data_IF_120717753120
#
_entry.id   IF_120717753120
#
_cell.length_a   1.000
_cell.length_b   1.000
_cell.length_c   1.000
_cell.angle_alpha   90.00
_cell.angle_beta   90.00
_cell.angle_gamma   90.00
#
_symmetry.space_group_name_H-M   'P 1'
#
loop_
_entity.id
_entity.type
_entity.pdbx_description
1 polymer ?
#
# COMPACT_ATOMS: atom_id res chain seq x y z
N UNK A 1 8.35 33.26 8.35
CA UNK A 1 8.80 32.31 8.93
C UNK A 1 8.44 30.86 9.65
N UNK A 2 6.89 31.48 9.73
CA UNK A 2 5.74 30.40 9.99
C UNK A 2 4.95 29.80 9.17
N UNK A 3 4.88 30.30 7.70
CA UNK A 3 5.09 29.97 6.46
C UNK A 3 5.67 28.52 6.47
N UNK A 4 6.82 28.75 6.10
CA UNK A 4 8.42 27.60 5.95
C UNK A 4 8.51 26.57 7.45
N UNK A 5 7.75 27.05 8.80
CA UNK A 5 7.62 25.96 9.54
C UNK A 5 6.20 24.93 9.02
N UNK A 6 5.54 25.45 8.60
CA UNK A 6 3.90 24.73 8.46
C UNK A 6 4.16 23.55 7.21
N UNK A 7 4.94 24.01 5.92
CA UNK A 7 5.45 23.53 5.06
C UNK A 7 6.43 22.45 5.29
N UNK A 8 7.74 22.57 6.14
CA UNK A 8 8.61 21.77 6.64
C UNK A 8 7.76 20.33 7.63
N UNK A 9 7.02 21.22 8.29
CA UNK A 9 6.44 20.07 9.24
C UNK A 9 5.03 18.79 8.67
N UNK A 10 4.11 19.86 7.56
CA UNK A 10 3.64 18.88 6.93
C UNK A 10 4.64 17.96 6.27
N UNK A 11 5.59 18.53 5.73
CA UNK A 11 6.45 17.17 4.97
C UNK A 11 6.88 16.23 5.81
N UNK A 12 7.56 16.94 7.22
CA UNK A 12 7.85 15.65 7.75
C UNK A 12 6.49 14.68 8.50
N UNK A 13 5.88 14.88 8.63
CA UNK A 13 4.50 14.36 8.94
C UNK A 13 3.92 13.54 7.47
N UNK A 14 4.18 14.00 6.43
CA UNK A 14 3.75 12.92 5.77
C UNK A 14 5.12 12.09 5.65
N UNK A 15 6.24 12.29 5.64
CA UNK A 15 7.38 11.48 5.23
C UNK A 15 7.06 10.59 6.10
N UNK A 16 7.21 10.79 7.47
CA UNK A 16 6.70 10.01 8.95
C UNK A 16 5.62 9.06 8.49
N UNK A 17 4.43 9.60 8.03
CA UNK A 17 3.35 8.54 7.70
C UNK A 17 3.68 7.56 6.61
N UNK A 18 4.43 8.28 6.01
CA UNK A 18 4.91 7.38 5.06
C UNK A 18 5.63 6.01 5.47
N UNK A 19 6.78 6.18 6.12
CA UNK A 19 7.47 5.72 7.09
C UNK A 19 7.11 4.89 8.08
N UNK A 20 6.20 5.06 8.53
CA UNK A 20 5.52 4.63 9.77
C UNK A 20 4.09 3.97 9.71
N UNK A 21 4.40 2.93 8.37
CA UNK A 21 3.12 1.93 8.45
C UNK A 21 3.82 0.84 8.99
N UNK A 22 3.05 0.82 10.78
CA UNK A 22 3.65 0.29 11.61
C UNK A 22 3.85 -1.39 11.09
N UNK A 23 4.90 -2.16 11.37
CA UNK A 23 5.84 -3.75 11.43
C UNK A 23 4.65 -4.38 12.03
N UNK A 24 4.04 -5.48 10.94
CA UNK A 24 3.15 -6.66 11.54
C UNK A 24 1.50 -6.35 11.84
N UNK A 25 0.82 -5.31 12.49
CA UNK A 25 -0.18 -4.82 12.46
C UNK A 25 -0.70 -4.61 11.35
N UNK A 26 -0.07 -4.40 10.19
CA UNK A 26 -0.54 -3.42 9.08
C UNK A 26 -0.96 -4.55 8.14
N UNK A 27 -2.33 -4.24 7.16
CA UNK A 27 -3.10 -5.51 6.48
C UNK A 27 -2.15 -5.96 5.48
N UNK A 28 -2.41 -7.19 5.46
CA UNK A 28 -1.45 -8.32 4.47
C UNK A 28 -2.30 -9.43 3.60
N UNK A 29 -2.10 -9.81 2.55
CA UNK A 29 -2.29 -10.87 1.99
C UNK A 29 -1.71 -11.80 1.18
N UNK A 30 -1.70 -12.90 2.33
CA UNK A 30 -1.08 -14.50 2.04
C UNK A 30 -1.74 -15.26 1.37
N UNK A 31 -0.96 -15.51 0.04
CA UNK A 31 -1.69 -16.63 -1.26
C UNK A 31 -1.36 -17.96 0.35
N UNK A 32 -2.53 -18.72 -0.02
CA UNK A 32 -2.65 -20.12 0.12
C UNK A 32 -1.81 -20.91 -0.38
N UNK A 33 -3.11 -21.34 -1.35
CA UNK A 33 -2.94 -21.99 -2.51
C UNK A 33 -3.67 -21.93 -3.87
N UNK A 34 -2.73 -21.54 -4.89
CA UNK A 34 -2.93 -20.92 -5.79
C UNK A 34 -4.10 -19.43 -5.67
N UNK A 35 -5.58 -19.49 -6.22
CA UNK A 35 -6.03 -18.14 -6.18
C UNK A 35 -7.07 -18.02 -4.63
N UNK A 36 -6.34 -18.41 -3.65
CA UNK A 36 -7.24 -18.32 -2.25
C UNK A 36 -6.12 -17.78 -1.74
N UNK A 37 -6.49 -17.00 -0.26
CA UNK A 37 -5.45 -16.26 0.55
C UNK A 37 -5.90 -15.93 1.88
N UNK A 38 -5.19 -15.66 2.57
CA UNK A 38 -5.52 -15.00 3.49
C UNK A 38 -5.47 -13.84 4.00
N UNK A 39 -6.64 -12.80 3.76
CA UNK A 39 -6.27 -11.42 4.04
C UNK A 39 -6.49 -11.03 5.75
N UNK A 40 -6.08 -10.02 6.03
CA UNK A 40 -6.06 -9.28 7.28
C UNK A 40 -6.35 -7.77 6.92
N UNK A 41 -7.45 -7.51 6.95
CA UNK A 41 -8.50 -6.43 6.26
C UNK A 41 -7.58 -4.79 6.83
N UNK A 42 -7.49 -3.79 6.82
CA UNK A 42 -7.16 -2.70 7.29
C UNK A 42 -8.00 -2.19 8.53
N UNK A 43 -7.51 -1.47 8.99
CA UNK A 43 -8.42 -0.83 10.45
C UNK A 43 -9.61 -0.13 9.74
N UNK A 44 -9.66 0.40 8.77
CA UNK A 44 -10.99 0.89 8.10
C UNK A 44 -11.91 0.04 7.43
N UNK A 45 -11.61 -1.39 7.58
CA UNK A 45 -12.76 -1.75 6.70
C UNK A 45 -13.86 -2.79 7.68
N UNK A 46 -14.17 -1.39 8.36
CA UNK A 46 -14.85 -2.17 9.80
C UNK A 46 -15.90 -3.13 9.54
N UNK A 47 -16.44 -4.12 8.87
CA UNK A 47 -17.24 -4.94 8.17
C UNK A 47 -16.81 -6.22 8.88
N UNK A 48 -15.80 -6.69 8.79
CA UNK A 48 -14.95 -7.69 9.00
C UNK A 48 -15.13 -8.83 10.46
N UNK A 49 -16.25 -9.73 10.69
CA UNK A 49 -16.52 -9.94 11.87
C UNK A 49 -15.28 -10.98 12.98
N UNK A 50 -13.84 -10.88 12.14
CA UNK A 50 -12.55 -11.20 12.83
C UNK A 50 -11.47 -10.53 12.01
N UNK A 51 -10.25 -10.87 12.92
CA UNK A 51 -8.98 -10.23 12.62
C UNK A 51 -8.49 -10.43 10.78
N UNK A 52 -9.12 -12.32 10.58
CA UNK A 52 -8.45 -12.46 9.29
C UNK A 52 -9.83 -13.19 8.57
N UNK A 53 -9.22 -13.24 7.31
CA UNK A 53 -10.96 -12.91 6.12
C UNK A 53 -10.14 -14.15 4.57
N UNK A 54 -10.88 -15.21 4.45
CA UNK A 54 -10.52 -16.06 3.48
C UNK A 54 -10.86 -15.59 2.22
N UNK A 55 -9.96 -15.06 1.60
CA UNK A 55 -10.80 -14.89 0.00
C UNK A 55 -10.14 -15.98 -0.91
N UNK A 56 -11.29 -15.50 -2.09
CA UNK A 56 -10.35 -16.22 -3.34
C UNK A 56 -10.26 -15.09 -4.75
N UNK A 57 -9.37 -15.01 -4.98
CA UNK A 57 -9.31 -14.22 -6.58
C UNK A 57 -9.21 -14.84 -7.41
N UNK A 58 -10.73 -13.78 -7.98
CA UNK A 58 -11.45 -13.69 -9.15
C UNK A 58 -10.47 -13.63 -10.49
N UNK A 59 -9.92 -12.64 -10.40
CA UNK A 59 -9.28 -11.38 -10.98
C UNK A 59 -8.12 -10.53 -10.39
N UNK A 60 -7.45 -10.02 -11.31
CA UNK A 60 -6.24 -9.08 -10.70
C UNK A 60 -6.68 -8.08 -9.62
N UNK A 61 -8.02 -7.90 -9.96
CA UNK A 61 -8.68 -6.72 -9.32
C UNK A 61 -9.73 -6.85 -8.30
N UNK A 62 -10.65 -8.42 -8.42
CA UNK A 62 -11.52 -9.09 -7.90
C UNK A 62 -11.69 -9.88 -7.05
N UNK A 63 -11.58 -9.76 -5.78
CA UNK A 63 -11.38 -10.65 -4.81
C UNK A 63 -13.30 -10.91 -4.07
N UNK A 64 -13.58 -11.95 -3.82
CA UNK A 64 -14.83 -12.63 -3.31
C UNK A 64 -14.56 -12.97 -1.94
N UNK A 65 -14.75 -12.81 -0.61
CA UNK A 65 -14.74 -13.34 0.68
C UNK A 65 -15.50 -14.36 0.63
N UNK A 66 -14.84 -15.93 1.25
CA UNK A 66 -15.81 -17.01 1.58
C UNK A 66 -15.80 -16.99 2.78
N UNK A 67 -15.26 -16.46 3.57
CA UNK A 67 -15.58 -17.17 5.19
C UNK A 67 -14.80 -15.60 6.12
N UNK A 68 -15.80 -15.03 6.51
CA UNK A 68 -15.03 -14.06 7.47
C UNK A 68 -14.53 -14.89 8.66
N UNK A 69 -13.42 -13.98 10.12
CA UNK A 69 -13.47 -14.43 11.05
C UNK A 69 -12.41 -15.92 11.34
N UNK A 70 -11.78 -16.12 10.55
CA UNK A 70 -10.67 -17.05 10.39
C UNK A 70 -9.67 -16.75 11.79
N UNK A 71 -9.22 -17.80 12.42
CA UNK A 71 -8.33 -17.47 13.31
C UNK A 71 -6.95 -18.40 12.97
N UNK A 72 -7.21 -19.35 12.85
CA UNK A 72 -6.07 -20.20 12.81
C UNK A 72 -6.68 -21.14 11.09
N UNK A 73 -5.48 -21.62 10.43
CA UNK A 73 -6.02 -22.29 8.93
C UNK A 73 -4.84 -23.28 8.92
N UNK A 74 -5.05 -24.58 8.16
CA UNK A 74 -3.51 -25.24 7.51
C UNK A 74 -4.08 -25.47 6.45
N UNK A 75 -3.36 -26.40 5.43
CA UNK A 75 -3.18 -27.01 4.18
C UNK A 75 -2.45 -28.21 4.32
N UNK A 76 -3.33 -29.05 3.45
CA UNK A 76 -2.83 -30.16 3.03
C UNK A 76 -3.20 -30.62 1.40
N UNK A 77 -2.55 -30.76 0.75
CA UNK A 77 -2.32 -30.84 -0.57
C UNK A 77 -2.93 -29.23 -0.92
N UNK A 78 -5.12 -29.69 -1.57
CA UNK A 78 -5.91 -28.83 -2.07
C UNK A 78 -7.12 -28.50 -1.41
N UNK A 79 -6.92 -29.00 0.57
CA UNK A 79 -7.84 -28.95 1.29
C UNK A 79 -7.04 -27.97 1.84
N UNK A 80 -7.82 -26.74 2.27
CA UNK A 80 -7.67 -25.59 3.32
C UNK A 80 -8.58 -25.59 4.30
N UNK A 81 -8.00 -25.89 5.41
CA UNK A 81 -9.19 -25.95 6.51
C UNK A 81 -8.97 -25.40 7.86
N UNK A 82 -9.45 -25.39 8.96
CA UNK A 82 -9.33 -24.42 10.03
C UNK A 82 -10.55 -23.77 10.83
N UNK A 83 -10.12 -23.10 11.93
CA UNK A 83 -10.76 -22.72 12.91
C UNK A 83 -11.77 -21.32 12.25
N UNK A 84 -12.94 -20.78 12.78
CA UNK A 84 -13.33 -19.28 13.01
C UNK A 84 -14.05 -19.24 14.08
N UNK A 85 -14.32 -18.01 14.70
CA UNK A 85 -15.20 -17.54 15.71
C UNK A 85 -16.38 -18.24 15.97
N UNK A 86 -16.76 -18.77 14.84
CA UNK A 86 -18.31 -19.81 15.00
C UNK A 86 -17.91 -21.04 14.68
N UNK A 87 -16.65 -21.80 14.80
CA UNK A 87 -16.90 -23.43 14.79
C UNK A 87 -14.93 -23.79 13.82
N UNK A 88 -15.62 -24.55 12.65
CA UNK A 88 -14.50 -25.30 11.86
C UNK A 88 -14.67 -24.91 10.65
N UNK A 89 -14.11 -24.92 9.58
CA UNK A 89 -13.62 -24.77 7.97
C UNK A 89 -13.43 -26.38 7.35
N UNK A 90 -13.84 -26.49 6.08
CA UNK A 90 -12.83 -27.66 5.40
C UNK A 90 -13.17 -26.88 3.94
N UNK A 91 -12.26 -26.28 3.07
CA UNK A 91 -12.30 -25.62 2.06
C UNK A 91 -11.72 -26.77 0.96
N UNK A 92 -12.54 -27.73 -0.06
CA UNK A 92 -11.64 -28.60 -1.08
C UNK A 92 -11.41 -27.73 -2.08
N UNK A 93 -10.67 -27.11 -2.87
CA UNK A 93 -9.87 -26.41 -4.16
C UNK A 93 -9.59 -27.31 -5.27
N UNK A 94 -9.82 -28.54 -5.11
CA UNK A 94 -9.47 -29.55 -5.96
C UNK A 94 -10.95 -30.42 -6.36
N UNK A 95 -12.02 -30.24 -5.93
CA UNK A 95 -13.27 -30.65 -6.50
C UNK A 95 -13.79 -30.31 -7.50
N UNK A 96 -13.49 -31.92 -8.83
CA UNK A 96 -13.95 -31.61 -10.28
C UNK A 96 -15.27 -30.48 -10.42
N UNK A 97 -16.10 -31.08 -9.14
CA UNK A 97 -17.48 -30.96 -9.59
C UNK A 97 -18.08 -29.52 -9.17
N UNK A 98 -16.84 -28.77 -8.66
CA UNK A 98 -17.07 -27.55 -8.51
C UNK A 98 -15.70 -26.89 -7.97
N UNK A 99 -15.28 -26.18 -9.20
CA UNK A 99 -14.10 -25.67 -9.72
C UNK A 99 -13.64 -24.59 -8.59
N UNK A 100 -14.75 -24.16 -7.93
CA UNK A 100 -14.70 -22.75 -7.11
C UNK A 100 -14.33 -23.47 -6.08
N UNK A 101 -14.05 -24.65 -6.01
CA UNK A 101 -14.65 -25.48 -4.22
C UNK A 101 -15.28 -24.93 -3.21
N UNK A 102 -15.63 -26.02 -2.51
CA UNK A 102 -16.88 -26.35 -2.09
C UNK A 102 -16.32 -26.00 -0.47
N UNK A 103 -16.97 -25.34 0.16
CA UNK A 103 -16.77 -24.76 1.73
C UNK A 103 -17.53 -25.15 2.54
N UNK A 104 -17.10 -26.16 3.45
CA UNK A 104 -18.61 -26.91 4.38
C UNK A 104 -17.51 -26.46 5.50
N UNK A 105 -18.90 -26.01 6.51
CA UNK A 105 -19.07 -25.52 7.92
C UNK A 105 -19.02 -26.32 8.78
N UNK A 106 -18.29 -26.50 10.34
CA UNK A 106 -18.82 -27.32 11.51
C UNK A 106 -18.91 -26.87 12.68
N UNK A 107 -19.59 -26.98 12.99
CA UNK A 107 -20.18 -26.78 14.94
C UNK A 107 -19.17 -27.09 15.58
N UNK A 108 -19.05 -28.43 15.47
CA UNK A 108 -18.35 -29.51 16.17
C UNK A 108 -16.96 -29.98 15.73
N UNK A 109 -15.90 -30.15 16.52
CA UNK A 109 -14.80 -30.53 15.99
C UNK A 109 -14.37 -32.19 15.88
N UNK A 110 -15.90 -33.58 15.73
CA UNK A 110 -15.41 -34.19 15.79
C UNK A 110 -16.11 -34.85 14.16
N UNK A 111 -17.47 -33.63 13.72
CA UNK A 111 -17.58 -33.62 12.71
C UNK A 111 -16.80 -33.24 11.52
N UNK A 112 -15.93 -32.12 12.04
CA UNK A 112 -14.83 -31.66 11.57
C UNK A 112 -13.87 -32.14 11.01
N UNK A 113 -13.27 -32.95 11.94
CA UNK A 113 -12.66 -34.54 12.00
C UNK A 113 -12.97 -35.52 10.58
N UNK A 114 -14.24 -35.56 10.70
CA UNK A 114 -14.74 -36.57 10.36
C UNK A 114 -14.85 -36.41 8.13
N UNK A 115 -14.95 -35.17 8.56
CA UNK A 115 -14.84 -34.45 6.93
C UNK A 115 -13.15 -34.15 6.30
N UNK A 116 -12.17 -34.31 7.33
CA UNK A 116 -11.03 -34.18 7.19
C UNK A 116 -10.47 -35.51 6.48
N UNK A 117 -11.02 -36.54 6.99
CA UNK A 117 -10.26 -38.13 6.96
C UNK A 117 -11.41 -38.02 5.60
N UNK A 118 -12.57 -37.92 4.96
CA UNK A 118 -13.21 -37.79 4.05
C UNK A 118 -12.02 -37.39 2.88
N UNK A 119 -11.57 -36.52 3.11
CA UNK A 119 -10.86 -35.79 2.17
C UNK A 119 -9.41 -35.90 2.09
N UNK A 120 -8.99 -37.58 3.37
CA UNK A 120 -7.67 -37.79 2.62
C UNK A 120 -6.36 -37.24 3.98
N UNK A 121 -6.83 -36.55 4.65
CA UNK A 121 -6.37 -35.41 5.68
C UNK A 121 -5.88 -36.58 7.36
N UNK A 122 -5.17 -37.19 7.11
CA UNK A 122 -4.77 -37.78 8.39
C UNK A 122 -3.84 -37.77 8.91
N UNK A 123 -4.03 -38.14 10.53
CA UNK A 123 -2.85 -37.80 11.34
C UNK A 123 -3.32 -35.91 12.25
N UNK A 124 -2.15 -35.85 13.00
CA UNK A 124 -2.33 -34.41 14.46
C UNK A 124 -2.41 -33.38 13.69
N UNK A 125 -3.40 -32.69 13.77
CA UNK A 125 -4.01 -31.78 12.56
C UNK A 125 -3.04 -30.38 13.30
N UNK A 126 -2.00 -29.70 13.01
CA UNK A 126 -1.34 -28.35 13.40
C UNK A 126 -2.16 -27.44 12.68
N UNK A 127 -2.59 -26.54 13.45
CA UNK A 127 -3.09 -25.20 12.87
C UNK A 127 -2.49 -24.49 13.55
N UNK A 128 -2.16 -23.14 12.36
CA UNK A 128 -1.23 -22.21 12.06
C UNK A 128 -1.62 -20.60 12.00
N UNK A 129 -1.23 -19.71 12.93
CA UNK A 129 -1.53 -18.59 13.15
C UNK A 129 -1.31 -17.79 11.91
N UNK A 130 -2.36 -17.43 11.05
CA UNK A 130 -2.17 -16.42 9.85
C UNK A 130 -0.97 -15.21 10.39
N UNK A 131 -0.40 -14.50 11.64
CA UNK A 131 0.13 -13.45 11.87
C UNK A 131 1.40 -14.03 12.23
N UNK A 132 1.99 -15.30 12.07
CA UNK A 132 2.99 -16.14 12.82
C UNK A 132 3.63 -16.47 11.27
N UNK A 133 2.54 -16.91 10.25
CA UNK A 133 2.95 -17.69 9.07
C UNK A 133 3.36 -16.17 8.26
N UNK A 134 2.55 -14.80 8.46
CA UNK A 134 3.15 -13.81 7.48
C UNK A 134 4.25 -13.08 8.10
N UNK A 135 4.57 -13.02 9.18
CA UNK A 135 6.41 -12.61 9.86
C UNK A 135 7.27 -13.70 9.69
N UNK A 136 7.13 -14.66 8.95
CA UNK A 136 8.07 -15.48 8.61
C UNK A 136 8.34 -15.23 6.75
N UNK A 137 7.04 -14.50 6.28
CA UNK A 137 6.90 -14.22 4.93
C UNK A 137 7.98 -13.05 4.37
N UNK A 138 8.37 -12.88 3.44
CA UNK A 138 8.77 -11.74 2.74
C UNK A 138 7.87 -10.72 2.61
N UNK A 139 7.86 -9.10 2.82
CA UNK A 139 7.22 -8.20 3.14
C UNK A 139 6.44 -8.53 1.37
N UNK A 140 7.70 -8.82 0.36
CA UNK A 140 6.95 -8.55 -1.19
C UNK A 140 5.66 -9.58 -1.41
N UNK A 141 5.39 -10.85 -0.52
CA UNK A 141 4.75 -11.99 -0.60
C UNK A 141 3.03 -11.26 -0.29
N UNK A 142 3.33 -10.50 0.58
CA UNK A 142 2.20 -10.03 1.89
C UNK A 142 1.81 -8.78 1.33
N UNK A 143 2.19 -8.33 0.36
CA UNK A 143 1.83 -6.87 0.02
C UNK A 143 2.22 -6.91 -1.61
N UNK A 144 1.98 -7.78 -2.52
CA UNK A 144 2.36 -7.79 -4.03
C UNK A 144 1.62 -6.15 -4.69
N UNK A 145 1.07 -5.36 -4.12
CA UNK A 145 0.50 -4.29 -4.76
C UNK A 145 1.42 -2.92 -4.59
N UNK A 146 2.31 -3.48 -3.24
CA UNK A 146 3.38 -2.67 -3.04
C UNK A 146 3.89 -2.61 -3.72
N UNK A 147 4.60 -3.85 -4.26
CA UNK A 147 5.72 -4.00 -5.18
C UNK A 147 5.21 -4.22 -6.56
N UNK A 148 5.27 -4.00 -7.33
CA UNK A 148 4.36 -4.40 -8.47
C UNK A 148 5.36 -3.77 -9.90
N UNK A 149 5.89 -3.13 -9.99
CA UNK A 149 6.88 -2.64 -11.22
C UNK A 149 8.30 -2.14 -10.61
N UNK A 150 8.60 -1.43 -9.62
CA UNK A 150 9.98 -1.14 -8.90
C UNK A 150 10.57 -2.44 -8.45
N UNK A 151 9.72 -3.37 -8.22
CA UNK A 151 10.20 -4.82 -7.81
C UNK A 151 11.14 -4.93 -8.67
N UNK A 152 10.59 -5.25 -9.99
CA UNK A 152 11.32 -5.86 -10.95
C UNK A 152 13.06 -4.95 -11.55
N UNK A 153 13.06 -4.27 -11.39
CA UNK A 153 14.21 -2.95 -11.41
C UNK A 153 15.02 -2.80 -10.46
N UNK A 154 14.23 -2.78 -9.28
CA UNK A 154 15.09 -1.75 -7.83
C UNK A 154 14.67 -2.48 -6.25
N UNK A 155 13.69 -3.66 -6.57
CA UNK A 155 13.22 -3.82 -4.77
C UNK A 155 12.80 -3.59 -4.22
N UNK A 156 12.03 -2.08 -4.46
CA UNK A 156 12.11 -0.81 -3.69
C UNK A 156 10.15 -0.76 -3.59
N UNK A 157 9.11 -0.35 -2.34
CA UNK A 157 8.11 -0.27 -2.72
C UNK A 157 7.34 0.79 -3.70
N UNK A 158 6.59 0.32 -4.48
CA UNK A 158 6.22 1.62 -5.57
C UNK A 158 5.50 3.07 -4.97
N UNK A 159 5.23 2.75 -3.55
CA UNK A 159 4.60 4.01 -3.13
C UNK A 159 5.88 4.59 -2.18
N UNK A 160 7.33 4.23 -2.38
CA UNK A 160 8.35 5.41 -2.08
C UNK A 160 8.43 5.86 -3.36
N UNK A 161 8.63 5.14 -4.60
CA UNK A 161 8.97 5.61 -5.81
C UNK A 161 8.27 6.48 -5.86
N UNK A 162 6.99 6.64 -5.84
CA UNK A 162 6.19 7.50 -6.29
C UNK A 162 6.30 9.38 -5.29
N UNK A 163 6.32 8.70 -4.06
CA UNK A 163 7.05 9.99 -3.24
C UNK A 163 8.77 10.30 -3.77
N UNK A 164 9.62 9.63 -3.69
CA UNK A 164 11.11 10.44 -4.50
C UNK A 164 10.41 11.00 -6.01
N UNK A 165 9.71 10.22 -7.22
CA UNK A 165 9.90 11.23 -7.66
C UNK A 165 9.01 12.80 -8.02
N UNK A 166 8.11 12.55 -6.32
CA UNK A 166 7.01 13.90 -6.48
C UNK A 166 8.08 14.75 -5.35
N UNK A 167 9.71 14.29 -4.83
CA UNK A 167 10.26 14.71 -4.22
C UNK A 167 11.06 15.76 -5.17
N UNK A 168 11.71 14.94 -6.29
CA UNK A 168 12.87 15.41 -7.56
C UNK A 168 11.94 16.24 -8.15
N UNK A 169 10.75 16.14 -8.77
CA UNK A 169 10.08 17.31 -9.17
C UNK A 169 10.19 18.51 -8.42
N UNK A 170 9.80 18.41 -7.03
CA UNK A 170 9.44 19.18 -6.63
C UNK A 170 10.70 20.56 -6.32
N UNK A 171 11.94 19.60 -6.50
CA UNK A 171 13.47 20.28 -6.10
C UNK A 171 14.02 20.94 -7.11
N UNK A 172 13.15 20.74 -8.38
CA UNK A 172 13.79 20.75 -9.80
C UNK A 172 12.88 22.14 -9.73
N UNK A 173 11.61 22.23 -9.38
CA UNK A 173 10.48 23.48 -9.84
C UNK A 173 11.73 24.59 -8.79
N UNK A 174 11.87 24.30 -7.89
CA UNK A 174 12.49 25.10 -6.46
C UNK A 174 13.85 25.71 -7.09
N UNK A 175 14.87 24.74 -7.83
CA UNK A 175 16.01 24.64 -8.09
C UNK A 175 15.55 25.85 -9.39
N UNK A 176 14.92 25.51 -10.34
CA UNK A 176 14.70 26.60 -11.45
C UNK A 176 13.52 28.10 -10.78
N UNK A 177 12.84 28.11 -9.67
CA UNK A 177 12.57 28.66 -9.36
C UNK A 177 13.41 30.12 -8.76
N UNK A 178 14.47 29.68 -8.30
CA UNK A 178 16.39 30.08 -7.73
C UNK A 178 16.39 30.82 -9.01
N UNK A 179 16.53 30.30 -10.20
CA UNK A 179 17.73 30.87 -11.20
C UNK A 179 17.09 31.40 -12.29
N UNK A 180 15.70 31.23 -12.32
CA UNK A 180 14.93 31.74 -13.72
C UNK A 180 14.18 33.34 -12.98
N UNK A 181 14.99 34.31 -13.52
CA UNK A 181 14.29 35.70 -12.95
C UNK A 181 12.80 35.77 -13.99
N UNK A 182 12.71 35.20 -14.95
CA UNK A 182 10.98 35.76 -15.48
C UNK A 182 10.22 34.36 -15.09
N UNK A 183 9.17 35.44 -14.53
CA UNK A 183 7.66 35.01 -14.09
C UNK A 183 7.07 33.75 -15.75
N UNK A 184 7.15 34.55 -16.53
CA UNK A 184 5.98 33.96 -17.73
C UNK A 184 6.39 32.52 -18.15
N UNK A 185 7.40 32.12 -17.80
CA UNK A 185 7.85 30.48 -18.26
C UNK A 185 8.21 29.73 -17.21
N UNK A 186 7.70 29.99 -15.60
CA UNK A 186 7.74 29.61 -14.69
C UNK A 186 6.46 28.18 -14.50
N UNK A 187 5.50 29.16 -14.84
CA UNK A 187 4.27 28.50 -13.87
C UNK A 187 4.09 27.54 -15.06
N UNK A 188 3.84 27.53 -16.33
CA UNK A 188 3.15 26.16 -17.69
C UNK A 188 5.03 24.93 -17.10
N UNK A 189 5.53 25.58 -17.15
CA UNK A 189 6.93 24.43 -16.32
C UNK A 189 6.83 23.57 -15.38
N UNK A 190 6.21 24.44 -14.31
CA UNK A 190 5.97 24.01 -13.17
C UNK A 190 5.00 22.95 -13.42
N UNK A 191 3.73 23.32 -13.46
CA UNK A 191 2.41 22.44 -14.21
C UNK A 191 2.79 21.40 -14.54
N UNK A 192 3.38 21.95 -16.15
CA UNK A 192 4.28 20.57 -17.03
C UNK A 192 4.70 19.13 -15.69
N UNK A 193 5.50 19.64 -15.13
CA UNK A 193 6.58 18.91 -14.26
C UNK A 193 5.51 18.18 -12.85
N UNK A 194 4.47 18.97 -12.06
CA UNK A 194 3.59 18.79 -12.21
C UNK A 194 2.88 17.64 -11.95
N UNK A 195 2.30 17.82 -13.47
CA UNK A 195 1.37 17.01 -14.42
C UNK A 195 2.47 15.27 -14.72
N UNK A 196 3.65 15.74 -15.50
CA UNK A 196 4.36 14.23 -15.72
C UNK A 196 4.71 13.87 -14.16
N UNK A 197 4.81 14.33 -13.40
CA UNK A 197 5.39 13.76 -11.98
C UNK A 197 3.88 13.30 -11.28
N UNK A 198 2.64 13.55 -11.76
CA UNK A 198 1.47 13.10 -11.59
C UNK A 198 1.21 11.60 -12.28
N UNK A 199 1.31 12.08 -13.25
CA UNK A 199 0.96 10.73 -14.43
C UNK A 199 1.70 9.76 -14.20
N UNK A 200 3.21 9.82 -13.71
CA UNK A 200 4.40 8.78 -13.67
C UNK A 200 4.09 8.04 -12.51
N UNK A 201 3.57 8.93 -10.88
CA UNK A 201 2.41 8.19 -9.92
C UNK A 201 1.61 7.86 -9.89
N UNK A 202 0.48 8.04 -11.01
CA UNK A 202 -0.44 7.63 -10.90
C UNK A 202 -0.39 6.19 -12.01
N UNK A 203 0.81 6.37 -12.55
CA UNK A 203 0.72 5.01 -13.60
C UNK A 203 1.59 3.88 -12.44
N UNK A 204 2.16 4.29 -11.47
CA UNK A 204 2.59 3.36 -10.64
C UNK A 204 1.90 3.39 -9.60
N UNK A 205 0.84 3.63 -8.65
CA UNK A 205 -0.10 3.61 -7.86
C UNK A 205 -1.27 2.90 -8.20
N UNK A 206 -2.03 2.33 -9.91
CA UNK A 206 -3.31 2.22 -10.11
C UNK A 206 -4.13 1.65 -9.45
N UNK A 207 -4.01 1.46 -8.14
CA UNK A 207 -5.56 0.87 -7.74
C UNK A 207 -5.92 1.81 -6.46
N UNK A 208 -5.00 2.53 -5.57
CA UNK A 208 -5.86 2.99 -4.29
C UNK A 208 -5.64 4.54 -4.07
N UNK A 209 -6.29 5.58 -4.86
CA UNK A 209 -6.08 7.32 -4.23
C UNK A 209 -6.96 7.83 -4.32
N UNK A 210 -6.91 9.02 -2.85
CA UNK A 210 -8.06 9.83 -2.86
C UNK A 210 -8.05 10.10 -4.14
N UNK A 211 -9.17 10.65 -4.81
CA UNK A 211 -9.87 11.37 -5.66
C UNK A 211 -9.08 12.05 -6.75
N UNK A 212 -8.96 11.46 -7.99
CA UNK A 212 -8.24 11.97 -9.25
C UNK A 212 -8.24 12.99 -9.52
N UNK A 213 -9.41 13.85 -9.12
CA UNK A 213 -9.33 15.09 -9.29
C UNK A 213 -8.71 16.20 -8.21
N UNK A 214 -8.41 15.43 -7.08
CA UNK A 214 -8.02 16.26 -5.75
C UNK A 214 -6.18 16.72 -6.06
N UNK A 215 -5.75 15.73 -6.71
CA UNK A 215 -4.46 14.99 -6.78
C UNK A 215 -3.75 16.09 -8.34
N UNK A 216 -4.84 16.33 -9.52
CA UNK A 216 -4.61 16.88 -10.67
C UNK A 216 -4.36 18.49 -10.17
N UNK A 217 -5.12 19.07 -9.34
CA UNK A 217 -5.30 20.04 -8.57
C UNK A 217 -3.40 20.83 -8.09
N UNK A 218 -4.13 19.57 -6.65
CA UNK A 218 -2.88 19.89 -5.64
C UNK A 218 -1.28 19.72 -6.28
N UNK A 219 -1.23 18.73 -6.87
CA UNK A 219 0.10 18.79 -7.25
C UNK A 219 0.88 19.81 -8.33
N UNK A 220 0.07 20.03 -9.06
CA UNK A 220 0.68 21.62 -10.24
C UNK A 220 0.54 22.70 -8.80
N UNK A 221 -0.31 23.12 -8.49
CA UNK A 221 0.17 24.09 -7.14
C UNK A 221 0.93 24.36 -6.31
N UNK A 222 0.90 22.77 -5.81
CA UNK A 222 2.58 22.62 -4.60
C UNK A 222 3.62 23.13 -5.46
N UNK A 223 4.05 22.50 -6.70
CA UNK A 223 5.30 22.63 -7.59
C UNK A 223 5.44 23.86 -7.89
N UNK A 224 4.05 24.42 -8.03
CA UNK A 224 4.23 26.57 -8.27
C UNK A 224 4.32 26.63 -7.08
N UNK A 225 4.09 26.28 -5.78
CA UNK A 225 4.60 27.21 -5.10
C UNK A 225 6.24 26.75 -4.38
N UNK A 226 6.25 25.56 -4.54
CA UNK A 226 7.87 25.08 -4.46
C UNK A 226 8.58 26.12 -5.00
N UNK A 227 8.33 26.77 -6.20
CA UNK A 227 9.76 27.60 -7.44
C UNK A 227 9.26 28.63 -6.95
N UNK A 228 7.87 29.28 -6.32
CA UNK A 228 8.29 30.66 -6.08
C UNK A 228 8.50 30.98 -4.60
N UNK A 229 9.29 29.84 -3.54
CA UNK A 229 9.25 29.53 -2.59
C UNK A 229 11.14 29.41 -2.92
N UNK A 230 11.89 29.06 -4.23
CA UNK A 230 13.66 28.98 -4.48
C UNK A 230 13.61 30.59 -4.66
N UNK A 231 12.44 31.20 -5.39
CA UNK A 231 12.69 33.01 -5.62
C UNK A 231 12.92 33.56 -5.06
N UNK A 232 11.71 33.26 -3.68
CA UNK A 232 12.17 34.36 -2.33
C UNK A 232 13.42 33.70 -1.35
N UNK A 233 13.79 32.51 -2.01
CA UNK A 233 15.41 32.52 -0.99
C UNK A 233 16.47 32.89 -1.53
N UNK A 234 16.14 33.11 -3.00
CA UNK A 234 17.16 33.62 -3.75
C UNK A 234 17.56 35.11 -3.62
N UNK A 235 16.14 35.87 -3.38
CA UNK A 235 15.89 37.49 -3.36
C UNK A 235 16.82 37.93 -2.23
N UNK A 236 15.99 37.41 -0.38
CA UNK A 236 16.93 37.06 0.71
C UNK A 236 18.31 36.81 0.66
N UNK A 237 18.74 35.50 -0.03
CA UNK A 237 20.09 35.73 -0.03
C UNK A 237 21.05 36.91 -0.89
N UNK A 238 20.36 37.41 -1.87
CA UNK A 238 21.02 38.83 -2.54
C UNK A 238 21.14 39.71 -1.47
N UNK A 239 19.60 40.01 -0.72
CA UNK A 239 19.88 41.38 -0.05
C UNK A 239 20.72 41.27 1.42
N UNK A 240 20.78 39.94 1.94
CA UNK A 240 21.15 39.78 3.14
C UNK A 240 23.15 39.74 2.30
N UNK A 241 23.65 39.55 0.99
CA UNK A 241 25.08 39.28 1.11
C UNK A 241 25.34 40.76 0.36
N UNK A 242 23.97 42.11 -0.28
CA UNK A 242 24.45 43.31 -0.36
C UNK A 242 24.41 43.84 0.46
N UNK A 243 23.65 43.60 1.77
CA UNK A 243 23.94 44.38 3.14
C UNK A 243 24.99 44.29 4.01
N UNK A 244 25.63 42.97 3.48
CA UNK A 244 26.95 42.44 3.98
C UNK A 244 28.10 43.37 3.45
N UNK A 245 28.01 43.87 2.46
CA UNK A 245 29.23 44.38 1.25
C UNK A 245 28.85 46.04 1.51
N UNK A 246 27.92 46.42 2.43
CA UNK A 246 27.87 47.96 2.89
C UNK A 246 27.82 48.03 3.83
N UNK A 247 28.59 47.16 4.86
CA UNK A 247 28.53 47.28 6.36
C UNK A 247 29.99 46.97 6.58
N UNK A 248 30.76 46.51 5.71
CA UNK A 248 32.61 46.57 5.86
C UNK A 248 32.96 47.68 4.90
#
# INVERSE_FOLDING_TARGET
QVILAIIGIGFVIMLVSSLSRPGLAAEFSLTIVGRYQVLRPGLESGHHKGPYVLIRRISPTMTAILLDGVERYAVHDKVIFGETDVGYFVLDTGATDHPDGELNLFENQLDWRAALRKKGVEGPLQLLDPLRVAATRPAKELRPEDYRRMNALLGLPDGGWSGLVLLCGAAISMLRGMFCKRTLGFVPFAVFIGLAAFQHAMFLSLSEGPSLCGMVVMIPVMYVACGYFGRWLIRVYTLRKWASLHKA
#
